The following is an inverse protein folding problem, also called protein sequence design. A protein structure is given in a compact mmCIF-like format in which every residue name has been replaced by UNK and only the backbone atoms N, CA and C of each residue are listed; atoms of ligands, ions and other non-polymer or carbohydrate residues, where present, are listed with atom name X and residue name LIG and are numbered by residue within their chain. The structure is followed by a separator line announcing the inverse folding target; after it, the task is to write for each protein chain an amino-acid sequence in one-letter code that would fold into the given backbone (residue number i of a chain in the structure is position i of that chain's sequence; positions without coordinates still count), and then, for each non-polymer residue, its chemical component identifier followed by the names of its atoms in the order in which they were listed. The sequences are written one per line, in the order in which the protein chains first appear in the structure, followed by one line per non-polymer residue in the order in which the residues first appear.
data_IF_284235720380
#
_entry.id   IF_284235720380
#
_cell.length_a   1.000
_cell.length_b   1.000
_cell.length_c   1.000
_cell.angle_alpha   90.00
_cell.angle_beta   90.00
_cell.angle_gamma   90.00
#
_symmetry.space_group_name_H-M   'P 1'
#
loop_
_entity.id
_entity.type
_entity.pdbx_description
1 polymer ?
#
# COMPACT_ATOMS: atom_id res chain seq x y z
N UNK A 1 10.59 18.96 92.50
CA UNK A 1 12.19 19.76 92.57
C UNK A 1 12.24 20.27 90.86
N UNK A 2 12.28 21.90 90.99
CA UNK A 2 12.96 22.58 91.70
C UNK A 2 14.50 22.88 90.58
N UNK A 3 14.40 24.10 89.63
CA UNK A 3 15.68 24.74 89.26
C UNK A 3 16.88 24.49 89.01
N UNK A 4 16.52 24.26 87.34
CA UNK A 4 18.03 25.74 87.01
C UNK A 4 18.16 25.72 86.00
N UNK A 5 18.26 27.73 85.73
CA UNK A 5 18.06 28.28 84.97
C UNK A 5 19.87 28.83 84.53
N UNK A 6 19.97 29.40 83.24
CA UNK A 6 20.64 30.83 82.89
C UNK A 6 22.12 29.66 82.81
N UNK A 7 23.20 30.47 81.80
CA UNK A 7 22.82 31.65 80.42
C UNK A 7 23.70 31.50 79.20
N UNK A 8 24.03 31.77 78.79
CA UNK A 8 25.05 32.79 77.24
C UNK A 8 24.49 32.25 75.98
N UNK A 9 24.13 33.63 75.27
CA UNK A 9 24.68 34.74 74.65
C UNK A 9 24.15 34.88 73.36
N UNK A 10 23.45 35.70 72.84
CA UNK A 10 23.38 36.54 71.32
C UNK A 10 23.07 35.89 70.25
N UNK A 11 22.64 36.17 69.33
CA UNK A 11 22.10 37.64 68.84
C UNK A 11 20.96 37.26 67.59
N UNK A 12 20.53 38.94 67.84
CA UNK A 12 19.35 38.72 67.10
C UNK A 12 19.44 38.95 65.50
N UNK A 13 18.58 38.99 64.10
CA UNK A 13 18.21 39.75 63.03
C UNK A 13 16.89 38.94 62.58
N UNK A 14 15.89 40.22 62.76
CA UNK A 14 14.50 40.14 62.06
C UNK A 14 14.23 40.05 60.50
N UNK A 15 13.72 38.96 60.26
CA UNK A 15 13.24 39.10 59.25
C UNK A 15 12.83 40.35 58.44
N UNK A 16 13.19 40.07 57.07
CA UNK A 16 12.70 41.50 56.28
C UNK A 16 11.92 40.26 54.83
N UNK A 17 10.87 40.80 54.65
CA UNK A 17 9.90 40.77 53.15
C UNK A 17 10.31 41.02 52.28
N UNK A 18 10.08 39.93 51.46
CA UNK A 18 10.87 40.26 49.96
C UNK A 18 9.81 40.74 48.84
N UNK A 19 9.40 41.72 47.89
CA UNK A 19 7.98 41.73 47.26
C UNK A 19 7.97 40.38 46.10
N UNK A 20 6.81 40.22 45.71
CA UNK A 20 6.59 39.28 44.48
C UNK A 20 7.38 39.87 43.45
N UNK A 21 7.77 38.07 42.72
CA UNK A 21 8.06 38.60 41.71
C UNK A 21 7.22 38.26 40.97
N UNK A 22 7.80 39.20 39.73
CA UNK A 22 6.88 39.16 38.54
C UNK A 22 7.02 37.70 37.39
N UNK A 23 5.77 37.83 37.00
CA UNK A 23 5.48 36.64 35.61
C UNK A 23 6.76 36.63 34.82
N UNK A 24 6.85 36.13 34.04
CA UNK A 24 7.98 35.78 33.00
C UNK A 24 7.47 35.84 31.71
N UNK A 25 7.95 37.14 31.11
CA UNK A 25 6.94 37.59 29.84
C UNK A 25 7.72 36.54 28.66
N UNK A 26 6.33 36.53 27.90
CA UNK A 26 6.35 35.67 26.81
C UNK A 26 7.66 35.68 25.45
N UNK A 27 8.78 35.20 25.52
CA UNK A 27 10.04 34.85 25.34
C UNK A 27 10.81 33.64 25.30
N UNK A 28 9.92 32.78 25.28
CA UNK A 28 10.62 31.20 25.39
C UNK A 28 10.20 30.62 24.99
N UNK A 29 9.45 30.08 23.83
CA UNK A 29 8.41 29.32 22.86
C UNK A 29 8.93 28.59 21.50
N UNK A 30 10.50 28.72 21.59
CA UNK A 30 11.21 28.43 20.06
C UNK A 30 12.05 27.32 19.82
N UNK A 31 12.63 26.29 20.82
CA UNK A 31 13.12 24.79 20.61
C UNK A 31 12.73 23.59 21.85
N UNK A 32 11.33 23.35 20.90
CA UNK A 32 11.42 21.54 20.53
C UNK A 32 10.44 21.22 19.63
N UNK A 33 11.23 21.88 18.62
CA UNK A 33 11.21 20.95 17.26
C UNK A 33 12.83 20.20 17.08
N UNK A 34 12.53 18.84 17.36
CA UNK A 34 13.79 18.32 17.67
C UNK A 34 13.48 16.95 17.69
N UNK A 35 11.91 15.95 17.72
CA UNK A 35 12.03 14.95 17.85
C UNK A 35 10.93 14.04 16.76
N UNK A 36 11.19 13.78 15.82
CA UNK A 36 10.47 13.62 14.56
C UNK A 36 10.17 12.04 15.27
N UNK A 37 8.94 11.70 15.77
CA UNK A 37 8.31 10.41 14.94
C UNK A 37 8.67 10.41 13.84
N UNK A 38 9.16 9.56 13.16
CA UNK A 38 8.95 8.56 11.98
C UNK A 38 8.23 7.96 11.35
N UNK A 39 6.72 9.01 11.08
CA UNK A 39 5.44 8.48 11.47
C UNK A 39 5.86 7.94 9.55
N UNK A 40 5.52 6.56 9.61
CA UNK A 40 5.25 5.92 8.12
C UNK A 40 4.20 7.06 7.10
N UNK A 41 5.14 7.21 6.62
CA UNK A 41 4.22 7.67 5.19
C UNK A 41 3.34 7.30 4.53
N UNK A 42 1.81 7.30 4.52
CA UNK A 42 0.74 6.67 4.23
C UNK A 42 1.08 6.51 2.45
N UNK A 43 0.84 5.26 2.10
CA UNK A 43 1.12 4.62 0.88
C UNK A 43 -0.07 4.30 0.04
N UNK A 44 -0.66 4.54 -1.05
CA UNK A 44 -1.64 3.82 -1.88
C UNK A 44 -0.96 3.21 -3.27
N UNK A 45 -1.24 1.94 -3.48
CA UNK A 45 -0.49 0.90 -4.77
C UNK A 45 -2.23 0.76 -4.99
N UNK A 46 -1.72 0.82 -6.16
CA UNK A 46 -2.78 0.70 -7.04
C UNK A 46 -2.15 0.09 -8.41
N UNK A 47 -3.92 -1.37 -8.63
CA UNK A 47 -3.55 -2.44 -9.24
C UNK A 47 -4.49 -2.26 -10.69
N UNK A 48 -3.97 -1.81 -11.29
CA UNK A 48 -5.00 -1.97 -13.11
C UNK A 48 -4.62 -1.55 -14.46
N UNK A 49 -5.22 -1.95 -15.42
CA UNK A 49 -5.33 -2.12 -16.50
C UNK A 49 -6.57 -1.30 -17.47
N UNK A 50 -6.74 -1.40 -18.36
CA UNK A 50 -7.83 -0.74 -18.99
C UNK A 50 -8.31 -2.15 -19.60
N UNK A 51 -7.46 -3.07 -20.12
CA UNK A 51 -7.84 -4.30 -20.47
C UNK A 51 -8.64 -5.09 -19.91
N UNK A 52 -9.75 -5.67 -19.92
CA UNK A 52 -9.74 -6.85 -18.96
C UNK A 52 -9.57 -8.53 -19.34
N UNK A 53 -9.46 -9.33 -18.23
CA UNK A 53 -9.00 -10.83 -18.09
C UNK A 53 -7.24 -10.99 -18.13
N UNK A 54 -6.75 -10.00 -17.95
CA UNK A 54 -5.51 -9.53 -17.63
C UNK A 54 -4.40 -10.13 -16.39
N UNK A 55 -5.86 -10.47 -15.25
CA UNK A 55 -5.19 -11.05 -14.29
C UNK A 55 -5.03 -9.64 -12.42
N UNK A 56 -6.05 -8.28 -13.05
CA UNK A 56 -5.48 -7.83 -11.96
C UNK A 56 -5.74 -8.26 -10.41
N UNK A 57 -6.92 -8.47 -9.84
CA UNK A 57 -7.56 -9.44 -8.96
C UNK A 57 -6.20 -10.72 -8.47
N UNK A 58 -5.73 -11.03 -9.86
CA UNK A 58 -4.84 -12.28 -9.02
C UNK A 58 -3.70 -11.41 -8.27
N UNK A 59 -2.98 -10.35 -9.47
CA UNK A 59 -2.08 -9.60 -9.16
C UNK A 59 -2.28 -8.63 -7.44
N UNK A 60 -3.31 -8.38 -7.20
CA UNK A 60 -3.66 -7.84 -6.13
C UNK A 60 -3.58 -8.84 -4.93
N UNK A 61 -4.29 -9.98 -4.91
CA UNK A 61 -4.45 -10.98 -4.57
C UNK A 61 -2.75 -11.84 -3.70
N UNK A 62 -1.63 -11.70 -4.39
CA UNK A 62 -0.53 -11.92 -4.52
C UNK A 62 -0.02 -10.84 -4.01
N UNK A 63 -0.16 -9.42 -3.80
CA UNK A 63 0.69 -8.07 -3.26
C UNK A 63 -0.32 -8.45 -1.60
N UNK A 64 -1.40 -8.33 -1.21
CA UNK A 64 -2.00 -8.78 -0.24
C UNK A 64 -1.24 -9.35 0.70
N UNK A 65 -1.23 -11.09 0.09
CA UNK A 65 -0.94 -12.57 0.63
C UNK A 65 0.49 -11.74 1.20
N UNK A 66 1.64 -11.25 0.26
CA UNK A 66 3.03 -10.74 0.21
C UNK A 66 3.19 -10.01 1.17
N UNK A 67 2.15 -8.97 1.30
CA UNK A 67 2.22 -7.49 2.31
C UNK A 67 1.80 -8.36 4.25
N UNK A 68 0.58 -8.95 4.00
CA UNK A 68 0.90 -10.04 5.11
C UNK A 68 1.71 -10.70 5.35
N UNK A 69 2.42 -11.56 4.66
CA UNK A 69 3.14 -12.64 5.51
C UNK A 69 5.02 -11.66 5.72
N UNK A 70 4.56 -10.33 5.34
CA UNK A 70 5.78 -9.26 6.25
C UNK A 70 5.13 -8.00 7.35
N UNK A 71 4.35 -8.89 8.18
CA UNK A 71 3.43 -7.97 8.40
C UNK A 71 3.10 -6.83 8.33
N UNK A 72 2.73 -5.97 7.09
CA UNK A 72 1.84 -4.81 6.98
C UNK A 72 0.89 -5.31 6.54
N UNK A 73 0.33 -4.04 7.49
CA UNK A 73 -1.20 -4.40 7.87
C UNK A 73 -1.90 -3.01 6.68
N UNK A 74 -2.86 -4.06 5.61
CA UNK A 74 -3.41 -3.10 4.60
C UNK A 74 -5.00 -3.08 4.84
N UNK A 75 -5.40 -2.39 3.99
CA UNK A 75 -6.74 -2.17 3.73
C UNK A 75 -7.00 -2.34 1.93
N UNK A 76 -7.88 -2.72 1.59
CA UNK A 76 -8.39 -2.80 0.37
C UNK A 76 -9.53 -2.23 -0.02
N UNK A 77 -9.41 -1.92 -1.42
CA UNK A 77 -10.78 -1.33 -2.20
C UNK A 77 -10.77 -1.90 -3.44
N UNK A 78 -12.34 -2.52 -3.67
CA UNK A 78 -12.41 -2.65 -4.81
C UNK A 78 -13.51 -2.60 -5.83
N UNK A 79 -12.89 -1.80 -6.78
CA UNK A 79 -13.81 -0.82 -7.49
C UNK A 79 -14.74 -1.61 -8.47
N UNK A 80 -15.06 -3.04 -8.59
CA UNK A 80 -15.98 -3.48 -9.27
C UNK A 80 -16.95 -3.81 -8.78
N UNK A 81 -17.44 -2.55 -8.21
CA UNK A 81 -19.17 -2.26 -7.68
C UNK A 81 -20.38 -2.22 -8.72
N UNK A 82 -21.47 -3.14 -8.09
CA UNK A 82 -21.42 -3.40 -6.83
C UNK A 82 -21.62 -5.06 -6.32
N UNK A 83 -20.30 -5.61 -6.81
CA UNK A 83 -20.55 -7.29 -6.92
C UNK A 83 -19.00 -7.76 -5.89
N UNK A 84 -18.22 -6.72 -6.15
CA UNK A 84 -16.83 -7.44 -5.73
C UNK A 84 -15.98 -8.33 -6.79
N UNK A 85 -15.00 -8.29 -7.01
CA UNK A 85 -14.29 -9.82 -7.00
C UNK A 85 -13.27 -9.58 -6.09
N UNK A 86 -12.08 -8.85 -6.00
CA UNK A 86 -11.62 -8.90 -4.96
C UNK A 86 -11.73 -9.10 -3.15
N UNK A 87 -13.47 -8.68 -2.86
CA UNK A 87 -13.67 -8.80 -1.69
C UNK A 87 -14.54 -10.30 -1.29
N UNK A 88 -14.46 -10.88 -2.23
CA UNK A 88 -14.93 -12.52 -2.22
C UNK A 88 -13.58 -13.20 -1.11
N UNK A 89 -12.31 -12.86 -1.37
CA UNK A 89 -11.15 -13.43 -0.93
C UNK A 89 -10.27 -12.66 0.14
N UNK A 90 -10.62 -11.62 0.12
CA UNK A 90 -10.14 -10.58 1.46
C UNK A 90 -11.61 -10.27 2.27
N UNK A 91 -12.77 -10.42 2.42
CA UNK A 91 -13.91 -9.59 2.82
C UNK A 91 -13.07 -8.73 4.30
N UNK A 92 -12.67 -9.44 5.23
CA UNK A 92 -12.17 -8.23 6.34
C UNK A 92 -11.33 -7.39 6.24
N UNK A 93 -10.79 -7.44 5.03
CA UNK A 93 -10.02 -5.86 4.74
C UNK A 93 -10.25 -5.66 3.26
N UNK A 94 -11.40 -5.73 2.84
CA UNK A 94 -11.59 -5.54 1.76
C UNK A 94 -13.27 -4.79 1.19
N UNK A 95 -13.34 -3.33 0.92
CA UNK A 95 -14.63 -2.90 0.65
C UNK A 95 -14.60 -2.37 -0.72
N UNK A 96 -15.86 -2.87 -1.33
CA UNK A 96 -16.30 -2.22 -2.13
C UNK A 96 -16.83 -0.94 -2.69
N UNK A 97 -16.26 -0.49 -3.74
CA UNK A 97 -16.05 1.09 -3.91
C UNK A 97 -16.19 1.56 -5.60
N UNK A 98 -16.95 2.99 -5.89
CA UNK A 98 -16.49 3.64 -7.08
C UNK A 98 -15.86 4.91 -7.13
N UNK A 99 -14.47 4.72 -7.21
CA UNK A 99 -13.56 5.76 -7.15
C UNK A 99 -14.32 7.37 -7.97
N UNK A 100 -15.21 6.93 -9.37
CA UNK A 100 -15.96 7.89 -9.82
C UNK A 100 -16.39 8.81 -8.86
N UNK A 101 -17.17 8.22 -7.50
CA UNK A 101 -18.10 8.90 -6.74
C UNK A 101 -17.70 9.53 -5.46
N UNK A 102 -17.78 10.80 -5.08
CA UNK A 102 -17.15 11.84 -3.64
C UNK A 102 -17.26 10.88 -2.50
N UNK A 103 -18.16 10.44 -2.34
CA UNK A 103 -18.02 9.83 -0.90
C UNK A 103 -17.26 8.58 -1.13
N UNK A 104 -16.92 7.75 -2.14
CA UNK A 104 -16.07 6.66 -1.45
C UNK A 104 -14.70 7.00 -1.76
N UNK A 105 -14.03 8.18 -3.03
CA UNK A 105 -13.14 8.90 -2.30
C UNK A 105 -12.59 9.48 -1.42
N UNK A 106 -13.57 9.97 -0.53
CA UNK A 106 -13.41 10.65 0.73
C UNK A 106 -13.19 8.91 1.53
N UNK A 107 -13.79 8.10 1.48
CA UNK A 107 -13.17 6.48 2.21
C UNK A 107 -11.90 6.21 1.84
N UNK A 108 -11.70 6.42 0.70
CA UNK A 108 -10.16 5.78 0.32
C UNK A 108 -8.69 7.11 0.73
N UNK A 109 -9.34 8.08 0.42
CA UNK A 109 -8.00 9.50 0.62
C UNK A 109 -8.15 9.99 1.45
N UNK A 110 -9.26 10.74 2.61
CA UNK A 110 -8.96 11.41 3.59
C UNK A 110 -9.10 11.05 4.67
N UNK A 111 -8.79 9.29 4.84
CA UNK A 111 -8.54 8.46 5.71
C UNK A 111 -7.35 7.42 5.36
N UNK A 112 -6.58 8.58 4.53
CA UNK A 112 -4.86 7.61 4.70
C UNK A 112 -4.19 8.17 5.78
N UNK A 113 -4.49 9.39 6.07
CA UNK A 113 -3.78 10.56 6.66
C UNK A 113 -4.07 10.14 8.17
N UNK A 114 -5.48 9.98 8.80
CA UNK A 114 -5.87 9.65 9.77
C UNK A 114 -6.43 8.31 10.43
N UNK A 115 -5.85 7.16 9.58
CA UNK A 115 -6.05 6.09 9.49
C UNK A 115 -5.09 5.38 10.42
N UNK A 116 -4.83 4.03 11.25
CA UNK A 116 -3.76 3.58 11.74
C UNK A 116 -2.86 2.80 10.42
N UNK A 117 -3.67 2.00 10.18
CA UNK A 117 -3.11 1.51 8.75
C UNK A 117 -2.53 2.47 7.50
N UNK A 118 -1.37 3.00 7.34
CA UNK A 118 -0.90 3.45 6.48
C UNK A 118 -1.08 2.94 4.84
N UNK A 119 -1.20 1.75 4.78
CA UNK A 119 -0.95 0.97 3.48
C UNK A 119 -2.75 0.63 2.82
N UNK A 120 -2.70 1.47 1.46
CA UNK A 120 -4.33 1.36 1.34
C UNK A 120 -3.84 0.50 -0.46
N UNK A 121 -4.48 -0.14 -0.73
CA UNK A 121 -4.33 -1.33 -1.91
C UNK A 121 -6.07 -1.08 -2.51
N UNK A 122 -5.76 -0.28 -3.72
CA UNK A 122 -7.04 -0.13 -4.85
C UNK A 122 -6.85 -1.81 -5.84
N UNK A 123 -7.63 -2.74 -5.98
CA UNK A 123 -7.96 -3.40 -7.46
C UNK A 123 -9.07 -2.80 -8.31
N UNK A 124 -8.38 -2.25 -9.47
CA UNK A 124 -9.01 -1.70 -10.79
C UNK A 124 -10.02 -2.77 -11.34
N UNK A 125 -11.26 -2.34 -11.86
CA UNK A 125 -12.23 -2.80 -12.35
C UNK A 125 -11.90 -2.76 -13.86
N UNK A 126 -12.21 -3.70 -14.91
CA UNK A 126 -11.91 -3.40 -16.53
C UNK A 126 -12.32 -2.04 -17.12
N UNK A 127 -11.31 -1.83 -17.43
CA UNK A 127 -11.55 -0.04 -18.36
C UNK A 127 -11.95 0.86 -17.28
N UNK A 128 -10.79 0.57 -16.67
CA UNK A 128 -11.33 2.25 -15.54
C UNK A 128 -9.55 2.76 -14.92
N UNK A 129 -8.35 2.04 -15.38
CA UNK A 129 -7.64 2.38 -14.85
C UNK A 129 -7.34 4.37 -15.73
N UNK A 130 -7.50 4.57 -16.25
CA UNK A 130 -7.15 5.95 -16.85
C UNK A 130 -8.10 6.71 -16.50
N UNK A 131 -9.28 6.55 -16.13
CA UNK A 131 -10.33 7.07 -15.39
C UNK A 131 -10.41 7.26 -13.91
N UNK A 132 -10.06 5.99 -13.27
CA UNK A 132 -9.38 6.14 -11.91
C UNK A 132 -8.21 7.14 -11.37
N UNK A 133 -6.96 6.94 -12.13
CA UNK A 133 -6.10 7.91 -12.25
C UNK A 133 -6.00 9.71 -12.85
N UNK A 134 -7.51 9.86 -13.21
CA UNK A 134 -8.07 11.36 -13.78
C UNK A 134 -8.85 11.83 -12.88
N UNK A 135 -9.88 10.63 -11.85
CA UNK A 135 -10.17 11.02 -10.56
C UNK A 135 -9.51 11.49 -9.34
N UNK A 136 -8.08 10.79 -8.87
CA UNK A 136 -6.74 10.59 -8.04
C UNK A 136 -6.49 12.41 -9.02
N UNK A 137 -6.29 12.78 -10.05
CA UNK A 137 -6.02 13.71 -10.39
C UNK A 137 -6.37 14.94 -10.10
N UNK A 138 -7.89 14.84 -10.18
CA UNK A 138 -9.05 16.03 -10.16
C UNK A 138 -9.70 16.37 -8.82
N UNK A 139 -9.17 15.80 -7.77
CA UNK A 139 -8.79 15.55 -6.55
C UNK A 139 -7.24 16.15 -5.53
N UNK A 140 -6.53 16.36 -5.87
CA UNK A 140 -5.22 16.92 -5.82
C UNK A 140 -4.38 15.51 -5.23
N UNK A 141 -4.70 14.59 -5.35
CA UNK A 141 -4.19 13.62 -4.74
C UNK A 141 -2.02 12.93 -5.41
N UNK A 142 -2.58 13.48 -7.08
CA UNK A 142 -1.40 13.39 -7.37
C UNK A 142 0.08 14.39 -6.99
N UNK A 143 -0.75 15.71 -7.03
CA UNK A 143 0.01 17.07 -7.02
C UNK A 143 0.54 16.72 -5.16
N UNK A 144 -0.25 16.37 -4.33
CA UNK A 144 -0.01 15.92 -2.64
C UNK A 144 1.26 14.88 -2.86
N UNK A 145 1.02 13.67 -3.63
CA UNK A 145 2.42 12.29 -3.83
C UNK A 145 3.62 13.39 -4.33
N UNK A 146 3.14 14.18 -5.27
CA UNK A 146 4.91 14.91 -5.60
C UNK A 146 5.24 15.52 -4.76
N UNK A 147 4.30 16.37 -3.45
CA UNK A 147 4.51 17.55 -2.67
C UNK A 147 5.24 16.29 -1.57
N UNK A 148 5.06 15.15 -1.65
CA UNK A 148 5.66 14.04 -0.38
C UNK A 148 4.86 13.51 0.44
N UNK A 149 3.48 13.76 0.57
CA UNK A 149 2.72 14.15 1.42
C UNK A 149 2.16 12.49 1.83
N UNK A 150 2.23 11.47 0.08
CA UNK A 150 1.93 10.52 0.07
C UNK A 150 2.42 9.67 -0.66
N UNK A 151 2.84 8.43 -0.65
CA UNK A 151 3.46 7.62 -1.47
C UNK A 151 2.62 6.61 -2.51
N UNK A 152 2.80 6.99 -4.06
CA UNK A 152 1.86 6.77 -4.66
C UNK A 152 2.50 5.04 -5.75
N UNK A 153 2.45 4.44 -5.58
CA UNK A 153 2.57 2.75 -6.40
C UNK A 153 1.21 2.38 -7.38
N UNK A 154 2.35 2.11 -8.80
CA UNK A 154 0.89 1.86 -9.76
C UNK A 154 1.20 0.42 -10.25
N UNK A 155 0.70 -0.74 -9.94
CA UNK A 155 1.31 -1.95 -10.67
C UNK A 155 0.00 -2.03 -11.94
N UNK A 156 0.75 -1.82 -13.41
CA UNK A 156 0.31 -1.35 -14.37
C UNK A 156 0.32 -2.95 -15.48
N UNK A 157 -0.83 -3.79 -14.97
CA UNK A 157 -0.87 -4.73 -15.50
C UNK A 157 -1.10 -5.19 -17.02
N UNK A 158 0.13 -5.80 -17.84
CA UNK A 158 -0.18 -5.48 -19.31
C UNK A 158 -0.80 -6.64 -20.17
N UNK A 159 -1.39 -6.30 -20.84
CA UNK A 159 -2.06 -7.50 -21.40
C UNK A 159 -1.47 -7.69 -23.36
N UNK A 160 -1.02 -8.66 -23.74
CA UNK A 160 -0.21 -9.05 -24.64
C UNK A 160 -0.76 -8.98 -25.76
N UNK A 161 -1.12 -7.69 -25.85
CA UNK A 161 -1.70 -6.94 -27.35
C UNK A 161 -1.22 -5.27 -27.77
N UNK A 162 -0.81 -5.23 -28.73
CA UNK A 162 -0.66 -3.40 -29.02
C UNK A 162 -1.58 -2.99 -28.02
N UNK A 163 -2.78 -2.78 -28.17
CA UNK A 163 -3.69 -1.95 -27.17
C UNK A 163 -3.48 -1.61 -26.28
N UNK A 164 -2.85 -2.52 -25.58
CA UNK A 164 -3.05 -2.48 -24.00
C UNK A 164 -0.77 -2.48 -23.32
N UNK A 165 -0.34 -1.98 -25.06
CA UNK A 165 0.70 -1.51 -24.69
C UNK A 165 0.60 0.27 -25.00
N UNK A 166 -0.29 0.26 -25.80
CA UNK A 166 -0.34 2.04 -25.95
C UNK A 166 -1.27 2.60 -24.35
N UNK A 167 -1.96 1.73 -23.74
CA UNK A 167 -1.96 2.29 -22.33
C UNK A 167 -0.93 3.14 -21.19
N UNK A 168 0.12 1.91 -21.70
CA UNK A 168 1.07 2.80 -21.01
C UNK A 168 1.75 4.09 -21.34
N UNK A 169 1.22 4.96 -22.57
CA UNK A 169 1.26 6.32 -23.07
C UNK A 169 0.06 7.34 -22.70
N UNK A 170 -0.79 6.89 -22.39
CA UNK A 170 -2.03 7.18 -21.76
C UNK A 170 -1.87 6.96 -20.19
N UNK A 171 -1.16 6.42 -19.30
CA UNK A 171 -1.13 6.22 -18.19
C UNK A 171 0.29 7.08 -17.68
N UNK A 172 1.27 7.10 -18.51
CA UNK A 172 2.77 7.93 -18.30
C UNK A 172 2.20 9.08 -17.52
N UNK A 173 1.20 10.07 -17.71
CA UNK A 173 1.17 11.90 -17.56
C UNK A 173 0.75 11.64 -16.16
N UNK A 174 -0.03 10.68 -15.37
CA UNK A 174 -0.54 10.51 -14.27
C UNK A 174 0.74 10.10 -12.91
N UNK A 175 1.87 9.06 -13.51
CA UNK A 175 3.19 8.59 -13.03
C UNK A 175 3.89 9.53 -12.72
N UNK A 176 4.32 10.32 -13.42
CA UNK A 176 5.65 11.05 -13.63
C UNK A 176 6.01 10.89 -11.46
N UNK A 177 5.56 11.18 -10.87
CA UNK A 177 6.29 11.35 -9.48
C UNK A 177 5.46 9.66 -8.74
N UNK A 178 5.41 8.99 -9.24
CA UNK A 178 4.54 7.76 -8.89
C UNK A 178 5.89 6.76 -8.67
N UNK A 179 6.20 5.46 -7.96
CA UNK A 179 6.48 3.81 -8.64
C UNK A 179 5.45 3.70 -9.69
N UNK A 180 6.15 3.32 -10.36
CA UNK A 180 5.16 2.47 -11.51
C UNK A 180 5.70 1.51 -12.04
N UNK A 181 4.73 0.20 -11.99
CA UNK A 181 5.66 -0.91 -12.38
C UNK A 181 4.66 -1.47 -13.78
N UNK A 182 5.13 -2.08 -14.69
CA UNK A 182 4.42 -2.20 -15.82
C UNK A 182 4.91 -3.62 -15.54
N UNK A 183 3.70 -4.61 -15.62
CA UNK A 183 3.56 -5.69 -14.86
C UNK A 183 3.55 -6.72 -16.21
N UNK A 184 4.00 -8.03 -16.37
CA UNK A 184 3.98 -9.07 -17.52
C UNK A 184 3.14 -10.28 -16.35
N UNK A 185 1.81 -10.08 -16.65
CA UNK A 185 1.41 -11.01 -15.98
C UNK A 185 0.83 -12.40 -16.81
N UNK A 186 1.68 -13.33 -17.08
CA UNK A 186 1.69 -14.97 -17.43
C UNK A 186 0.17 -15.80 -17.15
N UNK A 187 -0.69 -15.39 -17.35
CA UNK A 187 -1.94 -15.75 -17.02
C UNK A 187 -2.22 -16.75 -18.11
N UNK A 188 -1.68 -16.61 -19.12
CA UNK A 188 -1.70 -17.91 -19.99
C UNK A 188 -0.25 -17.71 -21.15
N UNK A 189 0.40 -18.39 -22.03
CA UNK A 189 1.66 -18.82 -22.27
C UNK A 189 2.26 -17.63 -23.50
N UNK A 190 1.35 -16.05 -23.42
CA UNK A 190 2.15 -15.02 -23.90
C UNK A 190 3.08 -14.70 -23.93
N UNK A 191 3.93 -14.41 -24.51
CA UNK A 191 5.26 -13.56 -24.81
C UNK A 191 5.68 -12.05 -24.94
N UNK A 192 4.56 -11.84 -24.71
CA UNK A 192 4.76 -10.02 -24.35
C UNK A 192 5.11 -9.26 -24.99
N UNK A 193 5.70 -9.53 -26.72
CA UNK A 193 6.55 -9.16 -27.90
C UNK A 193 8.06 -9.25 -27.23
N UNK A 194 8.43 -9.81 -26.77
CA UNK A 194 9.72 -10.16 -26.23
C UNK A 194 10.73 -10.68 -27.19
N UNK A 195 9.91 -10.94 -28.05
CA UNK A 195 10.57 -11.44 -29.64
C UNK A 195 10.58 -10.05 -30.64
N UNK A 196 9.81 -8.88 -30.11
CA UNK A 196 10.23 -7.50 -31.18
C UNK A 196 10.94 -6.82 -30.15
N UNK A 197 12.08 -6.56 -30.13
CA UNK A 197 12.83 -5.44 -29.43
C UNK A 197 12.23 -3.98 -30.05
N UNK A 198 11.99 -3.79 -31.38
CA UNK A 198 11.56 -3.12 -31.36
C UNK A 198 9.98 -1.80 -31.32
N UNK A 199 9.47 -3.23 -31.15
CA UNK A 199 7.58 -2.97 -30.32
C UNK A 199 8.10 -2.35 -28.89
N UNK A 200 8.90 -3.54 -27.91
CA UNK A 200 9.96 -3.21 -26.73
C UNK A 200 10.35 -1.73 -26.65
N UNK A 201 11.06 -1.68 -27.28
CA UNK A 201 11.87 0.29 -27.60
C UNK A 201 10.47 0.82 -27.46
N UNK A 202 9.60 0.72 -28.53
CA UNK A 202 8.34 1.67 -29.23
C UNK A 202 7.37 2.60 -27.33
N UNK A 203 7.43 1.09 -26.81
CA UNK A 203 6.15 1.71 -25.84
C UNK A 203 7.15 1.84 -24.36
N UNK A 204 7.79 0.77 -24.10
CA UNK A 204 8.70 0.56 -22.65
C UNK A 204 9.54 1.32 -22.53
N UNK A 205 10.34 1.92 -23.70
CA UNK A 205 11.85 3.26 -23.73
C UNK A 205 10.52 4.45 -23.74
N UNK A 206 9.38 4.42 -24.15
CA UNK A 206 9.13 5.84 -22.97
C UNK A 206 8.51 6.52 -22.23
N UNK A 207 8.10 5.45 -21.19
CA UNK A 207 8.39 5.62 -19.64
C UNK A 207 9.50 5.97 -18.66
N UNK A 208 10.61 6.88 -18.64
CA UNK A 208 11.87 6.47 -17.88
C UNK A 208 11.99 6.35 -16.32
N UNK A 209 10.47 6.09 -15.80
CA UNK A 209 10.65 6.10 -14.14
C UNK A 209 9.76 4.26 -14.06
N UNK A 210 9.36 3.63 -15.31
CA UNK A 210 8.95 2.86 -14.90
C UNK A 210 10.06 0.91 -14.97
N UNK A 211 9.53 0.41 -13.76
CA UNK A 211 10.27 -0.73 -13.68
C UNK A 211 9.65 -2.27 -14.23
N UNK A 212 9.68 -3.12 -14.91
CA UNK A 212 9.19 -4.46 -15.25
C UNK A 212 8.63 -5.69 -13.82
N UNK A 213 7.93 -5.83 -13.80
CA UNK A 213 7.65 -6.90 -13.04
C UNK A 213 7.14 -8.49 -13.53
N UNK A 214 7.36 -9.33 -13.42
CA UNK A 214 7.01 -10.36 -13.86
C UNK A 214 6.17 -11.26 -12.86
N UNK A 215 4.88 -11.64 -13.33
CA UNK A 215 4.14 -12.32 -12.68
C UNK A 215 3.94 -13.97 -13.08
N UNK A 216 4.72 -14.79 -13.05
CA UNK A 216 4.51 -16.34 -13.61
C UNK A 216 3.12 -16.88 -13.77
N UNK A 217 3.27 -17.58 -14.89
CA UNK A 217 1.88 -18.41 -14.32
C UNK A 217 1.73 -19.45 -13.35
N UNK A 218 0.58 -19.53 -12.99
CA UNK A 218 0.03 -20.27 -11.55
C UNK A 218 -0.19 -21.61 -12.63
N UNK A 219 0.06 -23.36 -11.93
CA UNK A 219 -0.49 -24.34 -12.55
C UNK A 219 -2.38 -24.19 -12.46
N UNK A 220 -2.66 -24.16 -13.97
CA UNK A 220 -4.18 -24.02 -14.11
C UNK A 220 -5.27 -24.40 -13.34
N UNK A 221 -5.11 -25.68 -12.27
CA UNK A 221 -5.79 -26.64 -12.38
C UNK A 221 -5.84 -26.27 -10.66
N UNK A 222 -4.18 -26.18 -10.39
CA UNK A 222 -4.25 -25.18 -8.99
C UNK A 222 -4.85 -23.79 -8.83
N UNK A 223 -4.91 -23.16 -9.52
CA UNK A 223 -5.19 -21.52 -9.93
C UNK A 223 -7.08 -21.90 -9.68
N UNK A 224 -7.40 -22.50 -10.58
CA UNK A 224 -9.03 -22.85 -10.35
C UNK A 224 -9.15 -23.55 -9.07
N UNK A 225 -8.14 -24.12 -8.15
CA UNK A 225 -9.14 -25.04 -6.90
C UNK A 225 -8.54 -23.87 -6.12
N UNK A 226 -7.72 -22.64 -6.00
CA UNK A 226 -8.07 -21.60 -5.12
C UNK A 226 -9.00 -20.37 -5.63
N UNK A 227 -9.31 -20.53 -7.10
CA UNK A 227 -10.78 -19.84 -7.21
C UNK A 227 -12.05 -20.68 -6.84
N UNK A 228 -12.00 -21.59 -6.62
CA UNK A 228 -13.36 -22.34 -5.75
C UNK A 228 -13.20 -22.01 -4.65
N UNK A 229 -11.91 -22.39 -3.67
CA UNK A 229 -12.24 -22.23 -2.54
C UNK A 229 -12.59 -20.96 -1.96
N UNK A 230 -12.25 -19.72 -3.09
CA UNK A 230 -12.47 -18.12 -2.57
C UNK A 230 -11.51 -17.89 -1.16
N UNK A 231 -10.39 -18.27 -0.95
CA UNK A 231 -9.65 -17.70 0.24
C UNK A 231 -8.39 -16.74 -0.52
N UNK A 232 -7.93 -16.45 0.66
CA UNK A 232 -6.72 -15.75 0.21
C UNK A 232 -5.81 -17.02 -0.09
N UNK A 233 -5.04 -17.00 -0.82
CA UNK A 233 -3.62 -18.19 -1.41
C UNK A 233 -3.15 -18.68 -0.52
N UNK A 234 -2.28 -17.62 0.81
CA UNK A 234 -1.76 -18.50 1.98
C UNK A 234 -2.74 -19.11 3.13
N UNK A 235 -4.08 -18.81 3.00
CA UNK A 235 -5.13 -19.70 3.60
C UNK A 235 -5.17 -21.16 2.86
N UNK A 236 -5.30 -20.95 1.33
CA UNK A 236 -4.86 -22.26 0.51
C UNK A 236 -3.98 -22.95 1.08
N UNK A 237 -2.85 -22.69 0.68
CA UNK A 237 -1.60 -23.28 1.00
C UNK A 237 -1.55 -23.78 2.82
N UNK A 238 -1.81 -22.85 3.50
CA UNK A 238 -1.64 -23.15 4.53
C UNK A 238 -3.22 -24.98 4.86
N UNK A 239 -3.81 -24.86 3.92
CA UNK A 239 -4.85 -25.95 4.08
C UNK A 239 -6.17 -25.58 4.83
N UNK A 240 -6.66 -24.21 4.81
CA UNK A 240 -7.36 -23.68 5.50
C UNK A 240 -8.61 -23.21 5.01
N UNK A 241 -9.94 -23.09 5.08
CA UNK A 241 -10.97 -22.58 4.46
C UNK A 241 -11.39 -21.06 5.16
N UNK A 242 -12.03 -20.05 4.12
CA UNK A 242 -12.12 -18.95 4.68
C UNK A 242 -12.31 -18.45 6.44
N UNK A 243 -12.99 -19.40 6.44
CA UNK A 243 -13.34 -19.27 8.50
C UNK A 243 -12.33 -19.51 9.00
N UNK A 244 -10.77 -20.44 8.56
CA UNK A 244 -9.91 -20.86 9.65
C UNK A 244 -9.66 -22.50 9.83
N UNK A 245 -10.54 -22.84 9.70
CA UNK A 245 -10.49 -24.68 9.69
C UNK A 245 -10.30 -25.10 8.79
N UNK A 246 -10.13 -26.45 9.21
CA UNK A 246 -9.13 -27.30 8.29
C UNK A 246 -9.94 -27.78 7.02
N UNK A 247 -8.74 -27.45 5.68
CA UNK A 247 -9.48 -27.85 4.30
C UNK A 247 -9.02 -29.51 4.04
N UNK A 248 -9.51 -29.31 2.91
CA UNK A 248 -8.85 -30.99 2.41
C UNK A 248 -7.96 -30.49 0.88
N UNK A 249 -7.46 -29.49 0.20
CA UNK A 249 -6.55 -28.89 -0.32
C UNK A 249 -5.61 -29.96 -0.97
N UNK A 250 -5.31 -30.39 -2.05
CA UNK A 250 -4.64 -31.37 -2.11
C UNK A 250 -2.94 -30.84 -2.44
N UNK A 251 -2.45 -31.31 -1.99
CA UNK A 251 -0.83 -31.33 -1.02
C UNK A 251 0.39 -30.53 -2.73
N UNK A 252 -0.31 -31.34 -3.36
CA UNK A 252 0.33 -30.94 -4.88
C UNK A 252 -0.36 -29.48 -5.27
N UNK A 253 -1.51 -29.07 -5.27
CA UNK A 253 -1.92 -27.99 -5.53
C UNK A 253 -1.43 -26.96 -4.83
N UNK A 254 -1.36 -27.03 -3.20
CA UNK A 254 -0.69 -26.27 -2.23
C UNK A 254 0.87 -26.45 -2.57
N UNK A 255 1.34 -27.32 -2.88
CA UNK A 255 2.87 -26.88 -3.53
C UNK A 255 2.90 -26.06 -4.66
N UNK A 256 2.16 -25.98 -5.88
CA UNK A 256 2.21 -25.27 -6.85
C UNK A 256 1.76 -23.76 -6.53
N UNK A 257 0.79 -23.64 -5.59
CA UNK A 257 0.09 -21.93 -5.23
C UNK A 257 1.48 -21.26 -4.52
N UNK A 258 2.18 -22.03 -3.24
CA UNK A 258 3.15 -21.53 -2.14
C UNK A 258 4.43 -21.47 -2.94
N UNK A 259 5.15 -22.31 -4.13
CA UNK A 259 5.61 -22.01 -5.25
C UNK A 259 5.54 -20.72 -6.14
N UNK A 260 4.53 -20.82 -6.56
CA UNK A 260 4.16 -19.81 -7.36
C UNK A 260 4.08 -18.09 -6.08
N UNK A 261 3.90 -18.47 -5.35
CA UNK A 261 3.92 -17.25 -4.16
C UNK A 261 5.34 -16.92 -3.68
N UNK A 262 6.33 -17.80 -3.58
CA UNK A 262 7.63 -17.49 -3.62
C UNK A 262 8.34 -16.74 -4.33
N UNK A 263 8.08 -17.00 -6.08
CA UNK A 263 8.70 -16.19 -6.82
C UNK A 263 7.82 -14.95 -7.30
N UNK A 264 6.55 -14.59 -6.73
CA UNK A 264 6.35 -13.36 -6.71
C UNK A 264 6.91 -12.56 -5.68
N UNK A 265 7.34 -12.59 -4.28
CA UNK A 265 8.06 -12.61 -3.26
C UNK A 265 9.32 -11.91 -3.91
N UNK A 266 9.65 -12.81 -4.92
CA UNK A 266 11.47 -12.34 -4.95
C UNK A 266 10.93 -11.72 -6.27
N UNK A 267 10.04 -11.12 -7.08
CA UNK A 267 9.56 -10.05 -7.55
C UNK A 267 9.07 -8.78 -7.16
N UNK A 268 8.49 -9.18 -5.59
CA UNK A 268 8.16 -7.74 -4.82
C UNK A 268 9.17 -7.38 -4.29
N UNK A 269 10.37 -8.57 -3.99
CA UNK A 269 11.82 -7.94 -3.10
C UNK A 269 12.53 -7.03 -3.94
N UNK A 270 12.62 -7.93 -5.10
CA UNK A 270 13.56 -7.04 -6.41
C UNK A 270 13.10 -5.70 -6.75
N UNK A 271 12.19 -5.39 -6.69
CA UNK A 271 11.73 -4.24 -6.86
C UNK A 271 11.54 -2.78 -5.67
N UNK A 272 12.09 -3.80 -4.21
CA UNK A 272 11.85 -3.12 -3.02
C UNK A 272 10.75 -2.55 -2.48
N UNK A 273 9.72 -3.21 -2.60
CA UNK A 273 8.50 -2.86 -2.10
C UNK A 273 8.09 -2.47 -1.24
N UNK A 274 8.94 -3.25 -0.27
CA UNK A 274 8.69 -3.05 1.54
C UNK A 274 9.42 -1.40 1.23
N UNK A 275 10.49 -1.55 0.98
CA UNK A 275 11.16 0.29 1.16
C UNK A 275 10.26 1.37 0.81
N UNK A 276 9.99 1.19 -0.55
CA UNK A 276 9.10 2.01 -1.17
C UNK A 276 7.58 2.40 0.03
N UNK A 277 6.99 0.82 0.48
CA UNK A 277 6.42 1.62 1.74
C UNK A 277 6.68 2.24 2.81
N UNK A 278 7.46 1.66 3.18
CA UNK A 278 8.29 1.94 4.60
C UNK A 278 8.72 3.57 4.24
N UNK A 279 8.94 4.36 3.20
CA UNK A 279 9.54 5.69 3.33
C UNK A 279 10.78 5.51 2.97
N UNK A 280 11.65 4.77 2.61
CA UNK A 280 13.08 4.45 2.60
C UNK A 280 13.95 4.55 1.25
N UNK A 281 12.78 4.37 0.17
CA UNK A 281 13.29 4.86 -0.90
C UNK A 281 13.51 6.09 -1.60
#
# INVERSE_FOLDING_TARGET
MARNTKHIRRAARTAHSRPPKTAPQAKDVAQTAGMGHNQMKPTLIMVGADKGGVGKTTVARALLDYLASNNVIVRAFDTETPRGTLQRFHPEITQVVDINQTPDQMRILDTLNTSQVKVSLIDTRAGALASSLAALRDVGFLDAAKAGDFNFVLFHILGPSIASLSEISETAPFVTDAHYFLVKNYVNDSTFFDWDPATLQTYFGKVKNASEVTIPKLNAMAYEQVELAGTPLSSFVADKTASGEPANHSFTLRGYVRTWQNKNAEEFDRIHLLDLINGRG
#
